data_IF_565160477917
#
_entry.id   IF_565160477917
#
_cell.length_a   1.000
_cell.length_b   1.000
_cell.length_c   1.000
_cell.angle_alpha   90.00
_cell.angle_beta   90.00
_cell.angle_gamma   90.00
#
_symmetry.space_group_name_H-M   'P 1'
#
loop_
_entity.id
_entity.type
_entity.pdbx_description
1 polymer ?
#
# COMPACT_ATOMS: atom_id res chain seq x y z
N UNK A 1 2.15 -20.61 40.70
CA UNK A 1 3.21 -21.11 41.51
C UNK A 1 2.65 -19.81 42.46
N UNK A 2 2.63 -20.93 43.82
CA UNK A 2 1.82 -20.06 45.11
C UNK A 2 3.09 -19.15 45.64
N UNK A 3 4.48 -19.23 45.37
CA UNK A 3 5.17 -17.47 45.48
C UNK A 3 4.97 -16.50 44.87
N UNK A 4 4.11 -16.85 43.66
CA UNK A 4 3.78 -16.01 42.66
C UNK A 4 2.57 -14.95 42.40
N UNK A 5 1.44 -15.70 43.40
CA UNK A 5 0.18 -15.76 43.44
C UNK A 5 -0.51 -15.23 44.55
N UNK A 6 0.75 -15.56 45.93
CA UNK A 6 0.07 -15.67 47.27
C UNK A 6 -0.68 -16.47 48.12
N UNK A 7 -0.61 -16.74 49.18
CA UNK A 7 -1.55 -17.62 49.67
C UNK A 7 -2.46 -17.03 50.58
N UNK A 8 -3.51 -17.27 51.38
CA UNK A 8 -4.61 -16.65 52.75
C UNK A 8 -3.30 -16.15 53.72
N UNK A 9 -3.52 -15.06 54.06
CA UNK A 9 -2.81 -14.17 55.30
C UNK A 9 -3.89 -14.06 56.74
N UNK A 10 -3.53 -14.92 57.90
CA UNK A 10 -4.46 -13.61 58.88
C UNK A 10 -3.10 -12.89 59.27
N UNK A 11 -3.25 -11.62 59.65
CA UNK A 11 -2.90 -10.47 60.03
C UNK A 11 -1.28 -10.28 59.43
N UNK A 12 -1.61 -10.42 58.04
CA UNK A 12 -0.43 -9.96 57.35
C UNK A 12 0.51 -11.45 56.93
N UNK A 13 0.77 -12.27 58.00
CA UNK A 13 1.18 -13.75 58.49
C UNK A 13 0.77 -15.16 57.38
N UNK A 14 1.30 -15.45 56.32
CA UNK A 14 1.07 -16.28 55.35
C UNK A 14 0.09 -17.73 56.47
N UNK A 15 -0.99 -18.74 55.79
CA UNK A 15 -1.50 -19.12 56.23
C UNK A 15 -0.58 -20.82 56.34
N UNK A 16 -0.23 -21.65 57.03
CA UNK A 16 0.49 -22.64 56.23
C UNK A 16 -0.26 -23.91 57.00
N UNK A 17 -0.46 -24.94 56.55
CA UNK A 17 -0.95 -26.31 57.00
C UNK A 17 0.29 -26.55 58.70
N UNK A 18 -0.57 -26.83 59.54
CA UNK A 18 -0.06 -27.04 61.36
C UNK A 18 0.34 -25.73 61.80
N UNK A 19 0.23 -24.21 61.04
CA UNK A 19 0.18 -23.15 61.99
C UNK A 19 -0.86 -22.68 62.41
N UNK A 20 -0.67 -22.41 63.74
CA UNK A 20 -1.49 -21.34 64.80
C UNK A 20 -3.18 -22.93 64.56
N UNK A 21 -2.83 -23.47 65.81
CA UNK A 21 -4.10 -24.43 66.39
C UNK A 21 -4.66 -25.44 65.37
N UNK A 22 -4.05 -26.14 64.59
CA UNK A 22 -4.38 -27.16 63.39
C UNK A 22 -5.25 -26.84 62.43
N UNK A 23 -4.81 -25.43 61.72
CA UNK A 23 -5.29 -25.03 60.74
C UNK A 23 -4.93 -25.80 59.33
N UNK A 24 -5.75 -25.91 58.45
CA UNK A 24 -5.26 -26.66 57.25
C UNK A 24 -6.48 -26.23 55.95
N UNK A 25 -5.04 -25.92 55.20
CA UNK A 25 -5.26 -24.85 53.90
C UNK A 25 -5.04 -26.08 52.92
N UNK A 26 -6.23 -25.85 51.75
CA UNK A 26 -6.52 -26.65 50.72
C UNK A 26 -6.89 -25.16 49.26
N UNK A 27 -6.53 -25.60 48.08
CA UNK A 27 -6.72 -24.94 46.82
C UNK A 27 -6.86 -25.96 45.90
N UNK A 28 -8.49 -25.31 45.15
CA UNK A 28 -8.59 -25.72 44.11
C UNK A 28 -8.85 -24.44 42.75
N UNK A 29 -8.06 -24.59 41.24
CA UNK A 29 -7.93 -24.05 40.50
C UNK A 29 -8.95 -24.73 39.48
N UNK A 30 -9.41 -23.56 38.76
CA UNK A 30 -10.34 -23.66 37.73
C UNK A 30 -9.92 -22.95 36.45
N UNK A 31 -9.22 -23.37 35.62
CA UNK A 31 -8.83 -22.42 34.81
C UNK A 31 -9.79 -22.11 33.40
N UNK A 32 -9.67 -20.79 33.35
CA UNK A 32 -10.70 -20.65 32.16
C UNK A 32 -9.50 -19.82 30.73
N UNK A 33 -9.73 -20.39 29.77
CA UNK A 33 -8.68 -20.01 28.88
C UNK A 33 -9.59 -18.50 28.26
N UNK A 34 -8.68 -17.76 27.93
CA UNK A 34 -9.85 -16.48 27.63
C UNK A 34 -9.24 -15.63 26.07
N UNK A 35 -8.20 -16.29 25.82
CA UNK A 35 -7.40 -16.37 24.45
C UNK A 35 -6.93 -17.45 24.47
N UNK A 36 -6.68 -18.03 22.55
CA UNK A 36 -5.57 -19.42 21.97
C UNK A 36 -4.21 -18.70 22.78
N UNK A 37 -3.52 -19.84 23.50
CA UNK A 37 -2.34 -19.90 23.76
C UNK A 37 -1.76 -18.38 24.65
N UNK A 38 -2.20 -17.58 24.91
CA UNK A 38 -1.89 -16.25 24.98
C UNK A 38 -2.56 -16.06 26.70
N UNK A 39 -3.79 -15.88 26.79
CA UNK A 39 -4.57 -15.38 28.23
C UNK A 39 -5.29 -16.65 28.89
N UNK A 40 -4.82 -16.40 30.29
CA UNK A 40 -5.78 -17.21 30.96
C UNK A 40 -6.35 -16.87 32.22
N UNK A 41 -6.90 -17.12 32.60
CA UNK A 41 -7.96 -16.71 34.53
C UNK A 41 -7.78 -18.12 35.24
N UNK A 42 -7.25 -18.29 36.42
CA UNK A 42 -7.64 -18.88 37.11
C UNK A 42 -8.02 -18.64 38.32
N UNK A 43 -9.68 -19.27 38.61
CA UNK A 43 -10.35 -19.08 39.83
C UNK A 43 -9.72 -20.21 40.68
N UNK A 44 -9.15 -19.29 42.21
CA UNK A 44 -8.20 -20.44 43.16
C UNK A 44 -10.02 -20.26 44.19
N UNK A 45 -10.07 -21.51 44.24
CA UNK A 45 -10.59 -21.16 45.87
C UNK A 45 -9.70 -22.06 46.54
N UNK A 46 -9.86 -21.52 47.72
CA UNK A 46 -9.10 -21.56 49.36
C UNK A 46 -9.90 -22.21 49.81
N UNK A 47 -9.87 -22.99 50.65
CA UNK A 47 -10.49 -23.74 51.91
C UNK A 47 -9.77 -24.03 53.02
N UNK A 48 -9.81 -22.60 53.75
CA UNK A 48 -9.03 -22.92 55.17
C UNK A 48 -10.03 -23.65 56.59
N UNK A 49 -9.70 -24.65 57.02
CA UNK A 49 -10.42 -25.78 57.80
C UNK A 49 -9.50 -25.31 59.25
N UNK A 50 -10.42 -24.92 59.96
CA UNK A 50 -9.88 -24.47 61.65
C UNK A 50 -10.57 -25.70 62.41
N UNK A 51 -9.45 -26.85 62.62
CA UNK A 51 -10.22 -27.92 63.43
C UNK A 51 -9.62 -27.45 65.09
N UNK A 52 -9.69 -26.51 65.52
CA UNK A 52 -10.32 -26.12 67.21
C UNK A 52 -11.59 -25.38 67.14
N UNK A 53 -11.88 -24.95 66.38
CA UNK A 53 -13.17 -24.95 66.34
C UNK A 53 -14.45 -25.44 65.23
N UNK A 54 -13.81 -26.46 64.78
CA UNK A 54 -14.53 -27.04 63.82
C UNK A 54 -15.32 -26.42 62.90
N UNK A 55 -14.80 -25.67 62.33
CA UNK A 55 -15.37 -24.35 61.46
C UNK A 55 -14.72 -24.12 59.81
N UNK A 56 -14.69 -23.88 58.93
CA UNK A 56 -14.02 -23.78 57.19
C UNK A 56 -14.59 -22.13 57.07
N UNK A 57 -13.78 -21.82 56.37
CA UNK A 57 -13.56 -20.52 55.35
C UNK A 57 -13.37 -20.84 54.15
N UNK A 58 -14.59 -20.04 52.86
CA UNK A 58 -13.64 -20.05 51.75
C UNK A 58 -13.54 -18.71 51.21
N UNK A 59 -12.32 -18.86 50.06
CA UNK A 59 -11.98 -17.81 49.88
C UNK A 59 -11.95 -17.65 48.25
N UNK A 60 -12.05 -16.55 47.48
CA UNK A 60 -11.87 -16.94 46.01
C UNK A 60 -11.08 -15.69 45.80
N UNK A 61 -9.73 -16.45 45.16
CA UNK A 61 -8.89 -15.48 44.10
C UNK A 61 -9.27 -15.74 43.30
N UNK A 62 -8.97 -14.35 42.31
CA UNK A 62 -8.90 -14.62 40.62
C UNK A 62 -7.13 -14.48 40.09
N UNK A 63 -6.77 -14.86 39.54
CA UNK A 63 -5.37 -14.84 38.98
C UNK A 63 -5.26 -14.94 37.22
N UNK A 64 -4.66 -13.75 37.21
CA UNK A 64 -5.16 -13.65 35.29
C UNK A 64 -4.13 -13.73 35.13
N UNK A 65 -3.59 -14.14 33.76
CA UNK A 65 -2.50 -13.57 33.13
C UNK A 65 -3.07 -13.55 31.67
N UNK A 66 -2.71 -11.95 31.37
CA UNK A 66 -3.47 -11.11 30.29
C UNK A 66 -2.43 -11.24 29.47
N UNK A 67 -2.69 -11.04 28.07
CA UNK A 67 -1.80 -11.18 27.02
C UNK A 67 -2.28 -9.42 26.29
N UNK A 68 -1.56 -8.47 26.03
CA UNK A 68 -1.88 -7.14 25.96
C UNK A 68 -0.60 -6.48 24.94
N UNK A 69 0.20 -7.47 24.35
CA UNK A 69 1.05 -6.85 23.19
C UNK A 69 0.36 -7.30 22.01
N UNK A 70 0.52 -6.29 20.92
CA UNK A 70 -0.15 -6.52 19.65
C UNK A 70 1.37 -6.98 19.12
N UNK A 71 1.10 -7.65 18.11
CA UNK A 71 2.29 -8.50 16.98
C UNK A 71 2.83 -6.93 16.27
N UNK A 72 4.13 -7.22 16.39
CA UNK A 72 5.55 -6.54 16.13
C UNK A 72 5.52 -6.80 14.58
N UNK A 73 4.98 -5.62 13.69
CA UNK A 73 5.11 -6.27 12.08
C UNK A 73 6.21 -5.47 11.43
N UNK A 74 6.95 -6.46 10.46
CA UNK A 74 8.04 -5.83 9.63
C UNK A 74 7.68 -4.80 8.75
N UNK A 75 7.68 -3.09 8.32
CA UNK A 75 7.40 -2.55 7.73
C UNK A 75 7.22 -3.35 6.36
N UNK A 76 6.77 -3.43 5.24
CA UNK A 76 6.86 -3.59 4.11
C UNK A 76 7.57 -2.37 3.77
N UNK A 77 8.53 -2.98 2.16
CA UNK A 77 9.46 -1.62 1.16
C UNK A 77 7.87 -1.37 0.04
N UNK A 78 7.99 0.23 0.67
CA UNK A 78 7.53 1.18 -0.91
C UNK A 78 7.78 0.04 -2.20
N UNK A 79 6.72 0.17 -3.02
CA UNK A 79 6.90 -0.42 -4.43
C UNK A 79 6.23 0.40 -5.72
N UNK A 80 7.37 0.15 -6.54
CA UNK A 80 6.98 1.42 -7.98
C UNK A 80 6.30 0.30 -9.19
N UNK A 81 4.83 0.38 -9.56
CA UNK A 81 4.80 -0.63 -10.83
C UNK A 81 4.53 0.44 -12.22
N UNK A 82 4.86 -0.05 -12.98
CA UNK A 82 4.67 0.35 -14.76
C UNK A 82 3.08 0.09 -14.79
N UNK A 83 2.55 0.76 -15.96
CA UNK A 83 1.23 0.77 -16.39
C UNK A 83 0.99 -0.37 -17.41
N UNK A 84 0.01 -1.08 -17.83
CA UNK A 84 -0.13 -1.86 -18.98
C UNK A 84 0.20 -0.87 -20.22
N UNK A 85 1.04 -1.83 -21.17
CA UNK A 85 0.86 -1.28 -22.40
C UNK A 85 -0.88 -0.90 -23.27
N UNK A 86 -1.66 -1.30 -22.91
CA UNK A 86 -2.49 -0.47 -23.28
C UNK A 86 -3.67 0.07 -22.78
N UNK A 87 -3.81 0.63 -21.22
CA UNK A 87 -4.32 0.95 -20.44
C UNK A 87 -3.64 1.95 -19.18
N UNK A 88 -3.78 3.14 -18.93
CA UNK A 88 -3.47 3.63 -18.34
C UNK A 88 -3.29 3.38 -16.68
N UNK A 89 -3.97 2.02 -16.42
CA UNK A 89 -3.76 0.84 -14.88
C UNK A 89 -2.76 0.12 -14.87
N UNK A 90 -2.56 0.07 -13.71
CA UNK A 90 -1.61 -1.23 -13.76
C UNK A 90 -2.53 -2.26 -12.89
N UNK A 91 -1.88 -3.60 -12.89
CA UNK A 91 -2.44 -4.40 -11.95
C UNK A 91 -1.41 -5.07 -10.86
N UNK A 92 -1.53 -4.85 -9.61
CA UNK A 92 -0.50 -4.70 -8.54
C UNK A 92 -0.75 -6.10 -7.41
N UNK A 93 0.01 -6.46 -7.44
CA UNK A 93 0.18 -7.33 -5.87
C UNK A 93 1.24 -7.05 -4.92
N UNK A 94 0.38 -6.89 -3.79
CA UNK A 94 1.13 -6.25 -2.68
C UNK A 94 2.18 -7.57 -1.78
N UNK A 95 3.46 -7.11 -1.88
CA UNK A 95 4.16 -7.63 -1.05
C UNK A 95 3.54 -8.37 0.51
N UNK A 96 4.37 -9.51 0.87
CA UNK A 96 3.56 -10.20 2.11
C UNK A 96 4.69 -9.28 2.91
N UNK A 97 4.42 -9.35 4.44
CA UNK A 97 5.00 -9.14 5.64
C UNK A 97 5.60 -10.25 7.08
N UNK A 98 6.60 -9.99 7.36
CA UNK A 98 6.64 -10.96 8.71
C UNK A 98 5.70 -9.97 9.79
N UNK A 99 5.07 -10.75 11.32
CA UNK A 99 5.44 -9.94 12.51
C UNK A 99 6.01 -11.07 13.18
N UNK A 100 6.33 -10.41 14.76
CA UNK A 100 6.59 -11.45 15.63
C UNK A 100 5.38 -11.15 16.76
N UNK A 101 5.31 -12.12 17.83
CA UNK A 101 4.28 -11.67 19.05
C UNK A 101 5.04 -13.00 19.74
N UNK A 102 4.89 -12.20 21.39
CA UNK A 102 5.50 -12.52 22.63
C UNK A 102 4.37 -14.15 23.15
N UNK A 103 3.37 -14.38 22.70
CA UNK A 103 2.22 -15.20 23.54
C UNK A 103 1.46 -15.64 22.61
N UNK A 104 0.81 -15.50 21.42
CA UNK A 104 0.08 -16.01 20.65
C UNK A 104 0.34 -15.86 18.79
N UNK A 105 -0.73 -16.57 18.48
CA UNK A 105 -0.45 -16.41 17.18
C UNK A 105 -1.43 -15.10 16.52
N UNK A 106 -0.83 -15.20 15.30
CA UNK A 106 -1.64 -13.51 14.67
C UNK A 106 -1.67 -13.98 13.10
N UNK A 107 -2.65 -13.54 12.79
CA UNK A 107 -3.04 -13.12 11.13
C UNK A 107 -2.39 -11.52 10.54
N UNK A 108 -1.84 -11.34 9.56
CA UNK A 108 -1.97 -10.08 8.90
C UNK A 108 -2.68 -10.19 7.48
N UNK A 109 -3.64 -8.93 7.91
CA UNK A 109 -4.35 -8.54 6.57
C UNK A 109 -4.04 -7.24 6.10
N UNK A 110 -3.79 -7.16 4.69
CA UNK A 110 -3.45 -5.31 3.94
C UNK A 110 -5.04 -5.43 3.51
N UNK A 111 -4.92 -3.73 3.70
CA UNK A 111 -6.07 -3.26 3.15
C UNK A 111 -5.96 -1.83 2.20
N UNK A 112 -6.31 -1.92 1.34
CA UNK A 112 -6.28 -0.71 0.47
C UNK A 112 -7.58 -0.18 -0.20
N UNK A 113 -7.35 1.16 -0.99
CA UNK A 113 -9.12 1.31 -1.11
C UNK A 113 -9.45 0.53 -2.68
N UNK A 114 -8.39 -0.54 -3.14
CA UNK A 114 -9.03 -1.37 -4.28
C UNK A 114 -9.08 -2.56 -3.49
N UNK A 115 -9.09 -3.12 -2.17
CA UNK A 115 -9.47 -4.09 -1.95
C UNK A 115 -8.96 -5.05 -0.67
N UNK A 116 -9.34 -6.03 -0.24
CA UNK A 116 -8.24 -7.05 0.59
C UNK A 116 -7.39 -7.95 0.32
N UNK A 117 -6.61 -8.06 1.12
CA UNK A 117 -5.79 -8.90 0.61
C UNK A 117 -4.33 -8.70 -0.45
N UNK A 118 -3.84 -9.81 -0.96
CA UNK A 118 -2.34 -9.06 -1.50
C UNK A 118 -2.68 -9.30 -3.04
N UNK A 119 -3.63 -9.57 -3.39
CA UNK A 119 -4.01 -9.53 -4.94
C UNK A 119 -4.28 -10.54 -5.74
N UNK A 120 -4.01 -10.33 -7.15
CA UNK A 120 -4.16 -9.50 -7.84
C UNK A 120 -5.38 -8.07 -7.93
N UNK A 121 -4.65 -6.97 -8.02
CA UNK A 121 -5.73 -5.77 -7.79
C UNK A 121 -5.48 -5.17 -9.41
N UNK A 122 -6.58 -5.28 -9.92
CA UNK A 122 -6.88 -5.01 -11.39
C UNK A 122 -7.10 -3.75 -11.60
N UNK A 123 -6.85 -2.33 -12.51
CA UNK A 123 -7.37 -1.04 -13.01
C UNK A 123 -6.67 -0.09 -11.65
N UNK A 124 -5.15 -0.29 -10.96
CA UNK A 124 -5.20 0.42 -10.50
C UNK A 124 -4.69 1.56 -11.26
N UNK A 125 -4.83 3.18 -11.01
CA UNK A 125 -4.67 4.34 -11.78
C UNK A 125 -3.57 4.66 -11.31
N UNK A 126 -2.54 5.22 -12.13
CA UNK A 126 -1.36 6.04 -12.12
C UNK A 126 -1.44 6.89 -11.12
N UNK A 127 -0.46 6.91 -10.17
CA UNK A 127 -0.32 7.71 -8.79
C UNK A 127 0.21 7.09 -7.95
N UNK A 128 -0.04 7.59 -6.27
CA UNK A 128 0.84 7.13 -5.35
C UNK A 128 -0.36 6.76 -4.59
N UNK A 129 -0.72 5.44 -4.15
CA UNK A 129 -1.24 4.94 -3.64
C UNK A 129 -1.01 4.24 -1.91
N UNK A 130 -1.77 4.90 -0.47
CA UNK A 130 -1.23 3.88 0.22
C UNK A 130 -1.86 3.27 0.67
N UNK A 131 -0.92 1.92 1.84
CA UNK A 131 -1.73 0.33 1.69
C UNK A 131 -1.70 -0.05 3.76
N UNK A 132 -2.26 -0.21 3.87
CA UNK A 132 -2.11 -0.32 5.42
C UNK A 132 -2.14 -2.08 5.94
N UNK A 133 -0.97 -2.62 6.42
CA UNK A 133 -1.39 -3.92 7.10
C UNK A 133 -1.58 -3.75 8.50
N UNK A 134 -2.41 -4.73 8.40
CA UNK A 134 -2.97 -4.54 10.62
C UNK A 134 -3.09 -6.26 10.68
N UNK A 135 -2.21 -6.58 11.55
CA UNK A 135 -1.69 -7.67 12.45
C UNK A 135 -2.80 -8.07 13.32
N UNK A 136 -3.56 -9.03 13.83
CA UNK A 136 -4.04 -8.79 14.94
C UNK A 136 -3.69 -10.26 15.36
N UNK A 137 -3.78 -10.84 16.70
CA UNK A 137 -3.30 -12.12 17.72
C UNK A 137 -4.46 -12.87 17.83
N UNK A 138 -4.21 -13.96 18.68
CA UNK A 138 -5.58 -14.35 18.70
C UNK A 138 -6.07 -13.84 20.19
N UNK A 139 -5.80 -12.94 21.02
CA UNK A 139 -6.39 -12.22 22.08
C UNK A 139 -6.58 -10.74 21.70
N UNK A 140 -6.71 -10.36 20.34
CA UNK A 140 -7.41 -8.85 19.94
C UNK A 140 -6.39 -7.90 19.85
N UNK A 141 -5.52 -8.13 20.45
CA UNK A 141 -4.32 -6.80 20.43
C UNK A 141 -3.55 -6.64 18.60
N UNK A 142 -4.23 -5.61 18.01
CA UNK A 142 -3.58 -5.19 16.92
C UNK A 142 -2.44 -4.25 16.26
N UNK A 143 -1.92 -4.10 15.52
CA UNK A 143 -0.84 -3.16 15.67
C UNK A 143 -1.16 -3.19 14.00
N UNK A 144 -0.74 -1.62 13.22
CA UNK A 144 -0.66 -1.31 12.38
C UNK A 144 0.42 -1.26 11.17
N UNK A 145 0.81 -1.01 10.22
CA UNK A 145 2.25 -0.33 9.58
C UNK A 145 1.49 -0.20 8.38
N UNK A 146 2.02 1.01 7.59
CA UNK A 146 1.79 1.40 5.92
C UNK A 146 3.22 1.29 5.17
N UNK A 147 2.78 1.23 3.41
CA UNK A 147 3.81 1.22 2.85
C UNK A 147 2.67 1.97 1.56
N UNK A 148 3.71 2.54 0.93
CA UNK A 148 3.33 3.28 -0.35
C UNK A 148 3.45 2.16 -1.80
N UNK A 149 2.41 2.53 -2.92
CA UNK A 149 2.50 1.63 -3.69
C UNK A 149 2.46 2.80 -4.63
N UNK A 150 3.19 3.22 -5.77
CA UNK A 150 3.24 4.18 -6.56
C UNK A 150 3.32 3.25 -8.13
N UNK A 151 1.86 3.63 -8.83
CA UNK A 151 1.93 3.62 -10.33
C UNK A 151 2.40 4.80 -11.01
N UNK A 152 2.90 4.13 -11.70
CA UNK A 152 3.92 4.88 -13.19
C UNK A 152 3.71 4.50 -14.27
N UNK A 153 3.46 5.51 -15.32
CA UNK A 153 3.26 5.53 -16.62
C UNK A 153 4.64 5.41 -17.29
N UNK A 154 5.09 3.99 -17.70
CA UNK A 154 6.24 4.03 -18.47
C UNK A 154 6.53 3.71 -20.26
N UNK A 155 4.73 3.37 -20.85
CA UNK A 155 4.72 3.60 -21.69
C UNK A 155 4.96 4.96 -22.73
N UNK A 156 5.89 4.46 -24.00
CA UNK A 156 6.16 5.45 -24.92
C UNK A 156 5.05 5.96 -25.82
N UNK A 157 4.74 6.89 -25.56
CA UNK A 157 3.60 7.23 -26.96
C UNK A 157 4.16 7.19 -28.49
N UNK A 158 3.05 6.53 -29.22
CA UNK A 158 3.21 6.43 -30.63
C UNK A 158 3.17 7.66 -31.49
N UNK A 159 3.85 8.13 -31.99
CA UNK A 159 3.91 9.86 -33.14
C UNK A 159 3.56 8.79 -34.50
N UNK A 160 2.64 9.28 -34.87
CA UNK A 160 1.89 8.73 -35.84
C UNK A 160 2.12 10.27 -36.55
N UNK A 161 2.87 10.55 -37.86
CA UNK A 161 2.74 11.81 -38.82
C UNK A 161 1.73 11.53 -39.85
N UNK A 162 1.31 12.18 -40.80
CA UNK A 162 0.96 12.51 -41.86
C UNK A 162 2.25 11.80 -42.98
N UNK A 163 1.72 11.36 -43.76
CA UNK A 163 2.82 10.95 -45.06
C UNK A 163 3.25 12.36 -45.81
N UNK A 164 2.54 12.97 -46.20
CA UNK A 164 2.35 13.93 -47.04
C UNK A 164 1.45 15.36 -46.80
N UNK A 165 1.99 16.03 -46.35
CA UNK A 165 1.25 17.81 -46.24
C UNK A 165 1.10 18.87 -47.25
N UNK A 166 0.51 19.49 -47.98
CA UNK A 166 0.09 20.11 -48.60
C UNK A 166 -0.01 21.40 -47.85
N UNK A 167 0.77 22.43 -48.06
CA UNK A 167 0.00 23.57 -46.80
C UNK A 167 0.39 24.93 -48.37
N UNK A 168 -1.04 25.34 -48.51
CA UNK A 168 -1.03 26.32 -49.25
C UNK A 168 -1.02 27.81 -48.66
N UNK A 169 -0.21 28.90 -49.10
CA UNK A 169 0.31 29.85 -48.40
C UNK A 169 -1.20 30.99 -48.72
N UNK A 170 -1.45 31.99 -48.06
CA UNK A 170 -1.91 33.32 -47.82
C UNK A 170 -1.64 34.16 -48.88
N UNK A 171 -2.22 35.35 -48.83
CA UNK A 171 -2.34 36.04 -50.38
C UNK A 171 -0.70 37.01 -50.02
N UNK A 172 -0.44 36.58 -48.61
CA UNK A 172 0.92 37.74 -48.08
C UNK A 172 2.20 36.45 -47.95
N UNK A 173 2.03 35.94 -48.78
CA UNK A 173 2.96 34.39 -48.95
C UNK A 173 3.59 34.07 -47.75
N UNK A 174 2.81 34.23 -46.70
CA UNK A 174 3.28 33.65 -45.71
C UNK A 174 1.97 33.01 -44.54
N UNK A 175 2.56 31.70 -44.03
CA UNK A 175 1.55 30.35 -43.45
C UNK A 175 1.75 29.92 -42.47
N UNK A 176 1.25 30.28 -41.18
CA UNK A 176 1.48 29.34 -40.01
C UNK A 176 0.43 27.93 -39.63
N UNK A 177 1.25 26.74 -39.73
CA UNK A 177 0.69 25.58 -39.48
C UNK A 177 1.27 25.27 -38.12
N UNK A 178 0.07 25.13 -37.00
CA UNK A 178 -0.17 24.57 -35.96
C UNK A 178 0.39 23.50 -35.79
N UNK A 179 1.30 22.57 -34.90
CA UNK A 179 1.88 21.15 -34.88
C UNK A 179 0.77 20.27 -34.91
N UNK A 180 -0.86 20.48 -34.52
CA UNK A 180 -1.41 19.11 -34.72
C UNK A 180 -2.16 19.02 -36.45
N UNK A 181 -1.50 19.83 -37.05
CA UNK A 181 -2.11 19.80 -38.63
C UNK A 181 -0.96 18.46 -39.07
N UNK A 182 0.18 18.60 -38.87
CA UNK A 182 1.15 17.36 -39.10
C UNK A 182 0.53 16.19 -38.28
N UNK A 183 -0.05 15.72 -36.98
CA UNK A 183 -0.16 14.38 -36.67
C UNK A 183 -1.30 13.86 -37.35
N UNK A 184 -1.47 12.81 -37.50
CA UNK A 184 -2.15 11.84 -37.90
C UNK A 184 -2.96 10.93 -36.92
N UNK A 185 -3.23 10.89 -36.29
CA UNK A 185 -3.79 10.54 -34.67
C UNK A 185 -2.55 9.51 -34.40
N UNK A 186 -1.35 10.62 -33.38
CA UNK A 186 -0.88 9.92 -32.32
C UNK A 186 -1.66 9.58 -31.11
N UNK A 187 -1.08 8.50 -30.20
CA UNK A 187 -1.60 8.06 -29.40
C UNK A 187 -1.04 7.58 -28.31
N UNK A 188 -1.62 7.17 -27.02
CA UNK A 188 -0.43 6.87 -25.51
C UNK A 188 -1.87 6.09 -24.47
N UNK A 189 -0.99 5.07 -24.33
CA UNK A 189 -1.92 4.18 -23.40
C UNK A 189 -2.28 5.03 -22.56
N UNK A 190 -1.98 6.39 -21.71
CA UNK A 190 -2.50 7.35 -20.89
C UNK A 190 -3.47 8.42 -21.72
N UNK A 191 -2.52 8.95 -22.31
CA UNK A 191 -2.66 10.39 -23.04
C UNK A 191 -1.84 11.00 -23.71
N UNK A 192 -1.97 11.73 -24.72
CA UNK A 192 -1.14 12.74 -25.14
C UNK A 192 -1.32 13.90 -24.41
N UNK A 193 -0.48 14.24 -24.16
CA UNK A 193 0.01 15.93 -23.01
C UNK A 193 -0.02 17.10 -24.14
N UNK A 194 1.17 16.56 -24.92
CA UNK A 194 1.91 18.10 -25.71
C UNK A 194 2.63 17.26 -27.13
N UNK A 195 2.17 18.10 -28.23
CA UNK A 195 2.51 17.92 -29.69
C UNK A 195 3.52 18.91 -30.01
N UNK A 196 4.51 18.98 -30.20
CA UNK A 196 5.32 19.53 -31.15
C UNK A 196 6.48 19.47 -32.49
N UNK A 197 6.52 20.52 -32.84
CA UNK A 197 7.36 20.63 -34.04
C UNK A 197 8.53 21.12 -34.40
N UNK A 198 9.31 20.56 -35.11
CA UNK A 198 10.91 21.13 -35.80
C UNK A 198 11.41 21.76 -37.39
N UNK A 199 11.68 22.46 -37.84
CA UNK A 199 12.70 22.04 -39.18
C UNK A 199 14.27 21.61 -38.67
N UNK A 200 14.84 20.53 -39.10
CA UNK A 200 16.16 20.41 -39.12
C UNK A 200 16.88 20.35 -37.72
N UNK A 201 17.38 20.88 -36.97
CA UNK A 201 18.02 21.33 -35.93
C UNK A 201 17.14 22.67 -35.62
N UNK A 202 16.53 22.97 -35.54
CA UNK A 202 15.69 24.31 -35.07
C UNK A 202 14.85 23.79 -33.48
N UNK A 203 14.99 24.83 -32.44
CA UNK A 203 14.16 24.44 -31.23
C UNK A 203 12.63 23.72 -31.60
N UNK A 204 12.29 22.73 -30.97
CA UNK A 204 10.76 22.66 -31.25
C UNK A 204 10.00 23.68 -31.03
N UNK A 205 8.57 23.68 -31.55
CA UNK A 205 7.92 25.28 -31.14
C UNK A 205 6.50 24.47 -31.32
N UNK A 206 5.16 24.97 -31.31
CA UNK A 206 3.84 24.43 -31.80
C UNK A 206 3.00 24.88 -33.10
N UNK A 207 4.20 25.34 -33.40
CA UNK A 207 3.51 25.82 -34.78
C UNK A 207 4.81 26.05 -35.49
N UNK A 208 5.00 26.04 -36.88
CA UNK A 208 6.00 26.64 -37.38
C UNK A 208 5.27 27.46 -39.33
N UNK A 209 6.18 28.41 -38.87
CA UNK A 209 5.62 29.75 -40.06
C UNK A 209 6.53 29.15 -41.40
N UNK A 210 5.98 28.80 -42.62
CA UNK A 210 5.75 28.74 -43.89
C UNK A 210 6.32 29.90 -44.88
N UNK A 211 7.27 30.19 -45.83
CA UNK A 211 7.75 31.25 -46.65
C UNK A 211 7.45 30.74 -48.23
N UNK A 212 7.68 31.94 -48.97
CA UNK A 212 8.14 31.84 -50.31
C UNK A 212 9.00 31.36 -51.04
N UNK A 213 9.90 31.49 -50.00
CA UNK A 213 11.18 30.18 -49.71
C UNK A 213 11.21 29.35 -49.76
N UNK A 214 9.96 28.36 -49.43
CA UNK A 214 9.96 27.05 -49.19
C UNK A 214 9.12 26.32 -50.10
N UNK A 215 8.72 27.28 -51.05
CA UNK A 215 8.74 26.63 -52.85
C UNK A 215 9.69 26.07 -53.24
N UNK A 216 10.65 26.96 -53.34
CA UNK A 216 12.22 26.35 -54.13
C UNK A 216 12.58 25.16 -53.73
N UNK A 217 12.12 24.98 -51.97
CA UNK A 217 13.51 24.09 -51.20
C UNK A 217 12.37 22.96 -51.01
N UNK A 218 11.10 22.25 -51.93
CA UNK A 218 10.36 21.14 -51.20
C UNK A 218 11.15 19.80 -51.58
N UNK A 219 10.57 18.57 -50.98
CA UNK A 219 9.93 18.94 -49.64
C UNK A 219 10.12 19.68 -48.40
N UNK A 220 9.76 20.37 -47.89
CA UNK A 220 9.84 20.90 -46.30
C UNK A 220 10.67 19.62 -45.58
N UNK A 221 11.65 18.57 -45.01
CA UNK A 221 11.21 18.15 -44.16
C UNK A 221 10.99 18.86 -42.33
N UNK A 222 9.68 18.24 -41.65
CA UNK A 222 8.99 19.00 -40.41
C UNK A 222 9.14 17.48 -39.66
N UNK A 223 9.74 17.55 -38.59
CA UNK A 223 9.66 16.46 -37.16
C UNK A 223 9.02 16.83 -36.32
N UNK A 224 7.65 16.11 -35.89
CA UNK A 224 6.80 15.96 -34.76
C UNK A 224 6.98 15.18 -34.15
N UNK A 225 7.14 15.78 -32.68
CA UNK A 225 7.45 15.25 -31.31
C UNK A 225 5.89 15.00 -30.68
N UNK A 226 5.42 13.86 -29.69
CA UNK A 226 4.29 13.62 -29.02
C UNK A 226 5.21 13.51 -27.77
N UNK A 227 4.57 14.20 -27.09
CA UNK A 227 4.48 13.59 -25.38
C UNK A 227 3.33 12.95 -24.80
N UNK A 228 3.52 12.62 -23.98
CA UNK A 228 2.66 12.10 -23.03
C UNK A 228 2.64 12.57 -21.78
N UNK A 229 1.91 12.53 -20.75
CA UNK A 229 1.51 13.09 -19.20
C UNK A 229 2.26 12.89 -18.71
N UNK A 230 3.41 11.57 -18.67
CA UNK A 230 4.84 10.84 -18.16
C UNK A 230 5.87 12.00 -18.45
N UNK A 231 5.94 12.77 -19.24
CA UNK A 231 6.93 13.00 -20.12
C UNK A 231 7.62 12.75 -21.27
N UNK A 232 7.20 11.05 -21.15
CA UNK A 232 8.28 10.11 -22.07
C UNK A 232 7.24 10.68 -23.85
N UNK A 233 8.51 10.77 -24.71
CA UNK A 233 8.16 11.28 -25.91
C UNK A 233 8.85 10.00 -27.20
N UNK A 234 8.05 10.65 -27.82
CA UNK A 234 8.59 9.92 -29.37
C UNK A 234 8.10 10.92 -30.66
N UNK A 235 9.33 10.89 -31.87
CA UNK A 235 9.27 11.23 -32.87
C UNK A 235 8.99 10.50 -34.19
N UNK A 236 8.13 11.28 -34.89
CA UNK A 236 7.70 10.98 -36.75
C UNK A 236 8.40 11.80 -37.43
N UNK A 237 8.30 12.13 -38.77
CA UNK A 237 8.59 12.73 -39.65
C UNK A 237 7.36 12.96 -40.61
N UNK A 238 7.27 14.15 -41.47
CA UNK A 238 6.50 14.57 -42.32
C UNK A 238 7.15 15.57 -43.56
N UNK A 239 6.40 15.24 -44.84
CA UNK A 239 7.11 15.77 -45.96
C UNK A 239 5.88 16.99 -46.11
N UNK A 240 6.51 18.16 -46.14
CA UNK A 240 5.51 19.31 -46.41
C UNK A 240 5.72 19.85 -47.64
N UNK A 241 4.59 20.12 -48.57
CA UNK A 241 4.45 20.76 -50.09
C UNK A 241 3.74 22.13 -49.73
N UNK A 242 4.19 23.23 -50.32
CA UNK A 242 4.14 24.65 -49.91
C UNK A 242 3.70 24.75 -51.37
N UNK A 243 2.47 25.79 -51.96
CA UNK A 243 2.22 25.91 -53.41
C UNK A 243 1.22 27.53 -52.94
#
# INVERSE_FOLDING_TARGET
DMKKTGVPTINGFSIVNGAYCELFVQHADNVYNTCVNGSYSILRTWTVVDYCVDSFKVYVQVIRREDINAPVMVVPKDITVGTQSNSCTAIVNLPSTTATDNCSNFTIKPLWQFGQGYGPFYNVPVGKHLVSYTSTDDCGNSSTVTMNVTVIDEAIPVAVCKKDLAIAMDDDGIVTANASLFDDGSFDNCSIQKIEVRRGNDPYSSSLTFTCNDISNQPVNVELRVFDTSNLSNTCSVKVFVS
#
